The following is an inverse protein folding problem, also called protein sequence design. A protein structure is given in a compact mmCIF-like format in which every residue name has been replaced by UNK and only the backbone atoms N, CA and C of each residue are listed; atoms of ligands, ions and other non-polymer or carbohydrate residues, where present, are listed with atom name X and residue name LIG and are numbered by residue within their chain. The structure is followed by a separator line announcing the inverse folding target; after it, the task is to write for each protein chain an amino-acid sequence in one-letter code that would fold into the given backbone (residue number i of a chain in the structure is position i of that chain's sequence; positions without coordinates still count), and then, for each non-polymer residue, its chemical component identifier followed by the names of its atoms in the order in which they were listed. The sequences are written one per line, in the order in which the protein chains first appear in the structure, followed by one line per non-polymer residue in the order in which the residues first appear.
data_IF_950984079174
#
_entry.id   IF_950984079174
#
_cell.length_a   1.000
_cell.length_b   1.000
_cell.length_c   1.000
_cell.angle_alpha   90.00
_cell.angle_beta   90.00
_cell.angle_gamma   90.00
#
_symmetry.space_group_name_H-M   'P 1'
#
loop_
_entity.id
_entity.type
_entity.pdbx_description
1 polymer ?
#
# COMPACT_ATOMS: atom_id res chain seq x y z
N UNK A 1 28.06 -12.68 -11.47
CA UNK A 1 27.73 -13.32 -13.17
C UNK A 1 26.24 -12.68 -13.30
N UNK A 2 26.55 -12.26 -14.81
CA UNK A 2 25.38 -12.14 -15.61
C UNK A 2 23.79 -12.34 -14.80
N UNK A 3 24.44 -13.97 -14.61
CA UNK A 3 22.46 -14.66 -14.12
C UNK A 3 22.14 -14.07 -12.48
N UNK A 4 23.39 -13.40 -12.00
CA UNK A 4 23.14 -12.65 -11.04
C UNK A 4 22.32 -11.21 -10.80
N UNK A 5 22.64 -10.47 -11.96
CA UNK A 5 22.02 -9.46 -12.73
C UNK A 5 20.70 -9.67 -12.86
N UNK A 6 20.60 -10.68 -13.58
CA UNK A 6 19.07 -11.12 -14.29
C UNK A 6 17.99 -10.81 -13.07
N UNK A 7 18.76 -12.09 -12.21
CA UNK A 7 17.69 -12.47 -10.83
C UNK A 7 17.40 -10.54 -10.08
N UNK A 8 18.34 -9.92 -10.51
CA UNK A 8 18.12 -8.76 -9.90
C UNK A 8 17.38 -7.77 -10.28
N UNK A 9 17.68 -7.50 -11.54
CA UNK A 9 16.65 -7.45 -12.63
C UNK A 9 15.02 -7.34 -12.46
N UNK A 10 15.00 -8.96 -12.14
CA UNK A 10 13.58 -9.35 -12.21
C UNK A 10 12.64 -9.48 -10.97
N UNK A 11 13.50 -9.21 -9.67
CA UNK A 11 13.00 -8.98 -8.67
C UNK A 11 12.70 -7.45 -8.54
N UNK A 12 13.74 -6.30 -8.70
CA UNK A 12 13.25 -5.29 -9.83
C UNK A 12 12.10 -4.31 -10.01
N UNK A 13 12.07 -5.64 -11.20
CA UNK A 13 10.74 -5.07 -11.68
C UNK A 13 9.62 -5.63 -11.03
N UNK A 14 9.30 -6.77 -10.03
CA UNK A 14 8.21 -7.31 -9.40
C UNK A 14 7.81 -6.33 -8.07
N UNK A 15 9.16 -5.47 -7.60
CA UNK A 15 8.89 -4.66 -6.70
C UNK A 15 8.26 -3.62 -7.11
N UNK A 16 8.79 -2.90 -8.49
CA UNK A 16 7.92 -2.21 -9.39
C UNK A 16 6.15 -2.27 -9.29
N UNK A 17 6.21 -3.22 -10.04
CA UNK A 17 4.33 -4.08 -9.98
C UNK A 17 3.77 -3.84 -8.82
N UNK A 18 4.50 -4.13 -7.84
CA UNK A 18 3.77 -4.01 -6.62
C UNK A 18 3.56 -2.83 -5.78
N UNK A 19 4.69 -1.69 -6.00
CA UNK A 19 4.38 -0.29 -5.60
C UNK A 19 4.01 0.65 -6.73
N UNK A 20 3.89 0.22 -7.95
CA UNK A 20 2.76 1.10 -8.95
C UNK A 20 1.16 0.53 -8.51
N UNK A 21 1.13 -0.52 -8.77
CA UNK A 21 -0.47 -1.00 -8.36
C UNK A 21 -0.60 -0.65 -6.43
N UNK A 22 0.17 -0.66 -5.60
CA UNK A 22 -0.35 -0.13 -4.54
C UNK A 22 -0.48 1.66 -4.56
N UNK A 23 0.56 2.04 -4.95
CA UNK A 23 0.30 3.58 -4.82
C UNK A 23 -0.83 3.65 -6.27
N UNK A 24 -0.85 2.84 -6.99
CA UNK A 24 -2.21 3.62 -8.05
C UNK A 24 -3.60 3.54 -6.92
N UNK A 25 -3.77 2.42 -6.56
CA UNK A 25 -4.85 2.28 -5.45
C UNK A 25 -5.43 2.97 -4.43
N UNK A 26 -4.28 3.10 -3.83
CA UNK A 26 -4.63 4.10 -2.63
C UNK A 26 -4.58 5.52 -2.95
N UNK A 27 -3.99 5.76 -4.08
CA UNK A 27 -4.08 7.27 -5.08
C UNK A 27 -5.81 7.41 -5.63
N UNK A 28 -5.98 6.45 -6.29
CA UNK A 28 -7.81 6.28 -6.13
C UNK A 28 -8.29 6.67 -5.02
N UNK A 29 -8.04 5.35 -4.16
CA UNK A 29 -9.09 5.71 -2.83
C UNK A 29 -8.68 7.08 -2.27
N UNK A 30 -8.05 7.63 -1.88
CA UNK A 30 -7.93 8.64 -1.21
C UNK A 30 -8.02 9.96 -2.16
N UNK A 31 -7.76 10.02 -3.07
CA UNK A 31 -8.64 11.32 -3.95
C UNK A 31 -10.15 11.39 -4.36
N UNK A 32 -10.83 10.42 -4.27
CA UNK A 32 -12.27 10.66 -4.39
C UNK A 32 -12.09 10.64 -6.13
N UNK A 33 -13.40 10.15 -6.73
CA UNK A 33 -13.78 10.28 -7.90
C UNK A 33 -13.47 11.71 -8.47
N UNK A 34 -12.51 12.17 -8.42
CA UNK A 34 -12.46 13.88 -8.84
C UNK A 34 -12.55 14.17 -10.39
N UNK A 35 -14.19 14.10 -10.60
CA UNK A 35 -14.71 15.10 -11.48
C UNK A 35 -15.20 16.19 -11.04
N UNK A 36 -14.74 17.40 -10.56
CA UNK A 36 -14.95 18.94 -10.43
C UNK A 36 -13.91 20.14 -11.43
N UNK A 37 -14.53 21.04 -11.23
CA UNK A 37 -14.70 22.10 -12.19
C UNK A 37 -13.23 22.64 -12.47
N UNK A 38 -12.92 23.28 -13.32
CA UNK A 38 -11.62 24.26 -13.81
C UNK A 38 -12.18 25.51 -13.42
N UNK A 39 -11.27 26.02 -11.62
CA UNK A 39 -11.26 27.31 -11.52
C UNK A 39 -9.89 27.85 -11.65
N UNK A 40 -9.44 28.99 -11.28
CA UNK A 40 -7.49 29.15 -11.04
C UNK A 40 -7.29 29.00 -9.85
N UNK A 41 -7.85 29.42 -9.06
CA UNK A 41 -8.11 29.76 -7.68
C UNK A 41 -7.56 27.40 -7.03
N UNK A 42 -8.16 27.28 -8.07
CA UNK A 42 -7.67 25.31 -7.84
C UNK A 42 -6.41 24.72 -7.60
N UNK A 43 -5.39 25.70 -8.57
CA UNK A 43 -4.46 24.56 -9.00
C UNK A 43 -3.16 24.35 -7.45
N UNK A 44 -3.65 25.62 -6.81
CA UNK A 44 -2.78 25.40 -5.45
C UNK A 44 -3.16 24.46 -4.28
N UNK A 45 -4.03 24.34 -4.08
CA UNK A 45 -5.35 22.83 -3.52
C UNK A 45 -5.42 21.67 -4.03
N UNK A 46 -4.97 22.02 -5.33
CA UNK A 46 -5.22 20.95 -6.05
C UNK A 46 -3.56 20.06 -6.01
N UNK A 47 -2.15 20.94 -5.94
CA UNK A 47 -0.85 20.37 -5.70
C UNK A 47 -0.51 20.29 -3.81
N UNK A 48 -1.50 20.93 -3.31
CA UNK A 48 -1.68 20.49 -1.62
C UNK A 48 -2.21 19.53 -1.18
N UNK A 49 -3.36 19.26 -1.97
CA UNK A 49 -3.65 17.46 -1.80
C UNK A 49 -3.12 16.45 -2.19
N UNK A 50 -2.76 16.81 -3.33
CA UNK A 50 -1.31 16.04 -4.61
C UNK A 50 -0.60 15.58 -3.35
N UNK A 51 0.19 16.39 -2.74
CA UNK A 51 1.25 16.08 -1.59
C UNK A 51 1.06 15.13 -1.03
N UNK A 52 -0.30 15.73 0.03
CA UNK A 52 -0.80 15.31 1.37
C UNK A 52 -1.11 13.57 1.12
N UNK A 53 -1.73 13.46 -0.08
CA UNK A 53 -1.93 12.22 -0.23
C UNK A 53 -0.55 11.16 -0.85
N UNK A 54 0.58 11.80 -1.75
CA UNK A 54 1.62 10.87 -1.42
C UNK A 54 2.21 10.80 -0.47
N UNK A 55 1.98 11.80 0.72
CA UNK A 55 2.85 12.08 1.89
C UNK A 55 2.19 10.86 2.45
N UNK A 56 0.96 10.70 2.37
CA UNK A 56 0.04 9.22 3.47
C UNK A 56 0.16 7.94 3.13
N UNK A 57 0.29 7.97 1.29
CA UNK A 57 1.01 6.64 0.68
C UNK A 57 2.26 6.34 1.34
N UNK A 58 2.92 7.43 1.13
CA UNK A 58 4.76 7.15 2.04
C UNK A 58 4.25 6.52 3.57
N UNK A 59 3.97 6.69 3.82
CA UNK A 59 3.42 6.79 5.18
C UNK A 59 2.98 4.75 5.59
N UNK A 60 2.21 5.17 4.66
CA UNK A 60 1.19 3.04 4.41
C UNK A 60 2.27 2.52 3.91
N UNK A 61 2.74 2.97 2.49
CA UNK A 61 3.36 2.04 1.92
C UNK A 61 5.38 2.05 2.32
N UNK A 62 5.72 1.70 2.98
CA UNK A 62 6.93 1.95 3.30
C UNK A 62 8.30 2.21 1.95
N UNK A 63 8.95 3.03 2.09
CA UNK A 63 10.01 3.33 1.01
C UNK A 63 11.20 2.26 1.33
N UNK A 64 11.55 1.18 -0.10
CA UNK A 64 12.79 0.19 0.14
C UNK A 64 12.80 -0.02 -1.53
N UNK A 65 14.09 -0.01 -1.99
CA UNK A 65 14.78 -0.43 -3.07
C UNK A 65 14.64 -1.58 -2.89
N UNK A 66 14.31 -2.63 -1.89
CA UNK A 66 14.99 -4.07 -1.58
C UNK A 66 13.96 -5.34 -2.30
N UNK A 67 13.86 -6.46 -2.29
CA UNK A 67 13.22 -7.47 -2.23
C UNK A 67 12.00 -7.14 -1.05
N UNK A 68 12.79 -6.70 0.35
CA UNK A 68 11.42 -6.69 0.88
C UNK A 68 10.79 -5.27 0.91
N UNK A 69 9.74 -5.78 1.24
CA UNK A 69 8.42 -4.34 1.05
C UNK A 69 7.44 -4.35 2.41
N UNK A 70 7.33 -3.26 2.83
CA UNK A 70 6.76 -3.42 4.13
C UNK A 70 5.14 -2.23 4.14
N UNK A 71 4.45 -2.90 4.58
CA UNK A 71 2.93 -2.24 4.39
C UNK A 71 2.52 -1.79 5.60
N UNK A 72 2.13 -0.94 6.28
CA UNK A 72 1.67 -0.52 7.66
C UNK A 72 0.02 -1.15 7.73
N UNK A 73 -0.34 -2.01 9.10
CA UNK A 73 -1.29 -2.32 9.22
C UNK A 73 -1.05 -2.35 10.53
N UNK A 74 -1.91 -0.80 11.24
CA UNK A 74 -2.26 -0.59 12.55
C UNK A 74 -2.97 -1.67 13.18
N UNK A 75 -2.18 -2.02 14.50
CA UNK A 75 -2.93 -3.11 15.32
C UNK A 75 -2.16 -4.37 15.30
N UNK A 76 -1.55 -5.02 16.32
CA UNK A 76 -1.25 -6.20 16.65
C UNK A 76 -2.08 -7.28 15.81
N UNK A 77 -3.44 -7.51 16.39
CA UNK A 77 -4.66 -8.86 16.14
C UNK A 77 -4.88 -8.29 14.99
N UNK A 78 -5.14 -7.18 13.73
CA UNK A 78 -5.57 -6.79 12.79
C UNK A 78 -3.99 -7.27 11.85
N UNK A 79 -3.02 -6.92 12.34
CA UNK A 79 -1.57 -7.32 11.49
C UNK A 79 -1.96 -8.89 11.41
N UNK A 80 -1.92 -9.86 12.59
CA UNK A 80 -2.35 -11.25 12.46
C UNK A 80 -3.08 -11.64 10.95
N UNK A 81 -4.45 -10.94 11.48
CA UNK A 81 -5.90 -11.73 11.00
C UNK A 81 -5.54 -11.40 9.48
N UNK A 82 -5.33 -10.57 9.08
CA UNK A 82 -4.97 -10.26 7.49
C UNK A 82 -3.77 -11.04 7.11
N UNK A 83 -3.04 -11.28 7.58
CA UNK A 83 -1.54 -12.21 7.25
C UNK A 83 -2.03 -13.89 7.68
N UNK A 84 -2.95 -14.08 8.29
CA UNK A 84 -3.35 -15.47 8.27
C UNK A 84 -4.64 -15.85 7.09
N UNK A 85 -4.69 -14.29 6.62
CA UNK A 85 -6.37 -14.05 5.47
C UNK A 85 -5.20 -14.42 4.12
N UNK A 86 -4.25 -13.64 3.90
CA UNK A 86 -3.23 -13.69 2.96
C UNK A 86 -2.96 -15.07 2.86
N UNK A 87 -2.48 -15.65 3.86
CA UNK A 87 -1.60 -17.01 3.50
C UNK A 87 -2.92 -18.05 3.36
N UNK A 88 -3.81 -18.00 3.75
CA UNK A 88 -5.19 -19.10 3.74
C UNK A 88 -5.33 -18.85 2.17
N UNK A 89 -5.27 -18.23 1.20
CA UNK A 89 -5.58 -17.47 0.20
C UNK A 89 -3.98 -17.95 -0.93
N UNK A 90 -2.77 -18.46 -0.35
CA UNK A 90 -1.68 -18.80 -0.82
C UNK A 90 -0.72 -17.60 -0.90
N UNK A 91 -0.87 -17.02 -0.21
CA UNK A 91 0.65 -15.72 0.13
C UNK A 91 1.02 -15.26 0.82
N UNK A 92 2.56 -15.97 1.41
CA UNK A 92 3.18 -16.27 2.14
C UNK A 92 3.82 -14.48 2.88
N UNK A 93 3.23 -14.72 3.34
CA UNK A 93 3.52 -13.14 3.90
C UNK A 93 3.66 -12.87 5.44
N UNK A 94 4.53 -12.12 6.26
CA UNK A 94 5.15 -12.12 7.31
C UNK A 94 4.39 -10.71 8.46
N UNK A 95 3.83 -10.73 9.47
CA UNK A 95 3.50 -9.66 10.19
C UNK A 95 4.73 -9.57 11.28
N UNK A 96 4.84 -7.77 11.05
CA UNK A 96 6.19 -7.54 11.94
C UNK A 96 5.08 -6.95 12.99
N UNK A 97 4.96 -6.73 14.60
CA UNK A 97 4.23 -6.93 15.19
C UNK A 97 4.66 -6.18 16.93
N UNK A 98 4.28 -5.05 17.41
CA UNK A 98 4.49 -4.45 18.82
C UNK A 98 4.90 -5.41 19.50
N UNK A 99 5.95 -5.79 20.47
CA UNK A 99 6.87 -4.71 20.59
C UNK A 99 7.83 -4.60 19.97
N UNK A 100 8.36 -5.52 18.50
CA UNK A 100 9.41 -5.33 17.82
C UNK A 100 9.08 -4.02 17.02
N UNK A 101 8.19 -3.46 17.11
CA UNK A 101 7.53 -1.99 16.57
C UNK A 101 6.86 -1.74 17.44
N UNK A 102 7.18 0.12 16.99
CA UNK A 102 6.31 1.03 18.13
C UNK A 102 4.71 0.58 17.60
N UNK A 103 3.89 0.76 18.79
CA UNK A 103 2.39 0.64 18.41
C UNK A 103 2.41 1.58 17.69
N UNK A 104 0.94 0.92 16.69
CA UNK A 104 0.46 1.73 15.60
C UNK A 104 1.33 1.98 14.22
N UNK A 105 2.60 0.90 14.30
CA UNK A 105 3.49 0.83 13.42
C UNK A 105 3.66 -0.27 12.82
N UNK A 106 2.78 -1.66 13.00
CA UNK A 106 2.69 -2.92 12.70
C UNK A 106 2.66 -2.80 11.15
N UNK A 107 3.24 -3.83 10.43
CA UNK A 107 3.03 -4.42 9.45
C UNK A 107 3.38 -5.60 8.63
N UNK A 108 2.84 -5.58 7.32
CA UNK A 108 3.04 -6.84 6.57
C UNK A 108 4.32 -6.68 6.20
N UNK A 109 5.24 -7.37 6.29
CA UNK A 109 6.59 -7.84 5.55
C UNK A 109 6.21 -8.88 4.07
N UNK A 110 6.46 -8.15 2.71
CA UNK A 110 6.36 -8.52 1.83
C UNK A 110 7.98 -9.42 1.21
N UNK A 111 8.04 -10.25 0.83
CA UNK A 111 9.57 -10.62 0.40
C UNK A 111 8.66 -11.34 -1.10
N UNK A 112 9.32 -10.51 -2.25
CA UNK A 112 9.46 -10.64 -3.21
C UNK A 112 10.66 -11.74 -3.83
N UNK A 113 10.47 -12.80 -4.91
CA UNK A 113 11.36 -13.70 -5.30
C UNK A 113 11.45 -13.65 -6.54
N UNK A 114 12.28 -14.31 -7.14
CA UNK A 114 12.75 -14.24 -8.72
C UNK A 114 11.93 -15.31 -9.36
N UNK A 115 11.14 -16.28 -8.88
CA UNK A 115 9.80 -16.99 -9.16
C UNK A 115 8.75 -16.45 -9.17
N UNK A 116 8.64 -15.41 -8.62
CA UNK A 116 7.23 -14.75 -8.63
C UNK A 116 7.08 -14.43 -9.93
N UNK A 117 5.60 -14.40 -9.98
CA UNK A 117 4.87 -13.99 -11.24
C UNK A 117 3.72 -12.39 -10.49
N UNK A 118 4.36 -11.80 -11.96
CA UNK A 118 3.32 -10.71 -12.08
C UNK A 118 1.63 -10.95 -11.40
N UNK A 119 1.32 -11.88 -11.81
CA UNK A 119 -0.05 -12.16 -11.76
C UNK A 119 -0.37 -12.35 -10.10
N UNK A 120 0.42 -12.69 -9.49
CA UNK A 120 0.64 -13.39 -8.01
C UNK A 120 0.82 -12.33 -7.42
N UNK A 121 1.82 -11.14 -7.73
CA UNK A 121 1.81 -9.42 -6.99
C UNK A 121 0.14 -9.21 -7.24
N UNK A 122 -0.27 -9.19 -8.48
CA UNK A 122 -1.23 -8.47 -8.73
C UNK A 122 -2.58 -9.10 -7.25
N UNK A 123 -2.79 -10.41 -7.13
CA UNK A 123 -3.26 -11.24 -6.42
C UNK A 123 -3.10 -10.49 -4.86
N UNK A 124 -2.15 -10.19 -4.81
CA UNK A 124 -1.87 -10.01 -3.36
C UNK A 124 -2.29 -8.58 -2.73
N UNK A 125 -1.80 -8.04 -3.99
CA UNK A 125 -2.08 -6.47 -3.55
C UNK A 125 -3.97 -5.94 -3.75
N UNK A 126 -4.27 -7.01 -4.80
CA UNK A 126 -5.89 -6.69 -4.48
C UNK A 126 -6.40 -7.40 -3.21
N UNK A 127 -5.92 -8.65 -2.68
CA UNK A 127 -7.13 -9.23 -2.23
C UNK A 127 -6.21 -8.28 -0.25
N UNK A 128 -4.72 -7.69 -0.59
CA UNK A 128 -4.26 -6.41 0.55
C UNK A 128 -5.39 -5.68 0.56
N UNK A 129 -5.52 -4.90 -0.20
CA UNK A 129 -6.35 -3.60 -0.57
C UNK A 129 -7.68 -3.58 0.12
N UNK A 130 -8.55 -4.86 -0.71
CA UNK A 130 -9.88 -5.09 -0.52
C UNK A 130 -9.77 -5.00 1.05
N UNK A 131 -9.01 -5.64 2.08
CA UNK A 131 -8.99 -6.09 3.03
C UNK A 131 -9.00 -5.02 4.22
N UNK A 132 -7.89 -3.95 3.14
CA UNK A 132 -7.96 -2.56 4.16
C UNK A 132 -8.20 -1.57 3.81
N UNK A 133 -8.92 -1.19 2.44
CA UNK A 133 -9.22 -0.05 2.44
C UNK A 133 -10.40 0.86 2.99
N UNK A 134 -11.16 0.00 4.15
CA UNK A 134 -11.94 1.30 4.95
C UNK A 134 -11.24 1.91 5.52
N UNK A 135 -9.72 0.73 6.53
CA UNK A 135 -8.73 1.21 7.56
C UNK A 135 -7.82 1.93 7.11
N UNK A 136 -7.32 2.67 5.53
CA UNK A 136 -6.82 3.36 5.08
C UNK A 136 -7.27 4.67 4.88
N UNK A 137 -8.17 4.55 4.81
CA UNK A 137 -9.48 5.65 4.46
C UNK A 137 -9.55 6.37 5.70
N UNK A 138 -9.57 5.78 6.99
CA UNK A 138 -9.79 5.91 8.10
C UNK A 138 -8.62 6.56 8.40
N UNK A 139 -7.50 5.76 8.29
CA UNK A 139 -6.15 6.71 8.38
C UNK A 139 -5.50 8.06 7.89
N UNK A 140 -6.46 8.20 6.87
CA UNK A 140 -6.22 9.55 5.96
C UNK A 140 -6.77 10.24 6.81
N UNK A 141 -8.48 10.15 6.97
CA UNK A 141 -8.88 10.99 7.61
C UNK A 141 -8.14 11.52 8.91
N UNK A 142 -8.17 10.43 9.54
CA UNK A 142 -7.07 10.69 11.27
C UNK A 142 -6.00 11.73 11.29
N UNK A 143 -5.25 11.76 9.89
CA UNK A 143 -4.05 12.72 9.08
C UNK A 143 -4.16 13.80 8.58
N UNK A 144 -5.54 14.00 9.16
CA UNK A 144 -5.94 15.74 8.17
C UNK A 144 -6.45 15.43 7.01
N UNK A 145 -6.49 14.28 6.37
CA UNK A 145 -7.08 14.00 5.22
C UNK A 145 -8.16 14.60 5.24
N UNK A 146 -9.17 15.09 3.92
CA UNK A 146 -10.99 15.34 4.14
C UNK A 146 -11.72 14.67 4.14
N UNK A 147 -12.50 14.56 4.54
CA UNK A 147 -13.96 13.26 4.53
C UNK A 147 -14.10 13.08 2.97
N UNK A 148 -13.38 11.51 3.18
CA UNK A 148 -13.63 10.84 1.91
C UNK A 148 -15.36 10.44 1.49
N UNK A 149 -15.91 11.04 0.26
CA UNK A 149 -17.38 10.29 -0.46
C UNK A 149 -17.38 8.95 0.14
N UNK A 150 -18.24 8.60 1.39
CA UNK A 150 -19.00 7.44 1.86
C UNK A 150 -19.31 6.68 0.37
N UNK A 151 -18.92 5.60 0.29
CA UNK A 151 -19.81 4.61 -0.38
C UNK A 151 -20.93 4.15 -0.46
N UNK A 152 -22.03 5.00 -0.54
CA UNK A 152 -23.47 4.51 -0.45
C UNK A 152 -23.80 3.04 -0.75
N UNK A 153 -24.01 2.30 0.17
CA UNK A 153 -24.46 0.93 0.04
C UNK A 153 -25.73 0.90 -1.08
#
# INVERSE_FOLDING_TARGET
GEEGEERRKRVFELVGVLRRQMIWRLTCLLSGDGRSNSNSQGQQEVMKKQQQIRAIIQSILLPSPSPIQAVIVPGNEKCISLTNRLRLHGFDVYPIRSPTVPKGMERIRIILHTHNTEREVFGLVNMLFESMKDDWSNYFVAKGGGRLPHSRL
#
